data_IF_984942907098
#
_entry.id   IF_984942907098
#
_cell.length_a   1.000
_cell.length_b   1.000
_cell.length_c   1.000
_cell.angle_alpha   90.00
_cell.angle_beta   90.00
_cell.angle_gamma   90.00
#
_symmetry.space_group_name_H-M   'P 1'
#
loop_
_entity.id
_entity.type
_entity.pdbx_description
1 polymer ?
#
# COMPACT_ATOMS: atom_id res chain seq x y z
N UNK A 1 -14.76 5.56 13.11
CA UNK A 1 -13.58 6.47 13.27
C UNK A 1 -13.57 7.27 12.25
N UNK A 2 -12.80 8.56 12.64
CA UNK A 2 -12.87 9.28 11.66
C UNK A 2 -11.47 9.65 10.62
N UNK A 3 -11.94 9.59 9.12
CA UNK A 3 -11.32 9.43 8.05
C UNK A 3 -10.77 10.60 7.91
N UNK A 4 -9.17 10.87 7.45
CA UNK A 4 -9.38 12.41 7.23
C UNK A 4 -9.25 12.43 6.02
N UNK A 5 -9.74 14.04 5.95
CA UNK A 5 -9.64 14.39 4.16
C UNK A 5 -8.65 14.69 3.08
N UNK A 6 -7.87 13.47 2.68
CA UNK A 6 -6.55 13.72 2.10
C UNK A 6 -6.55 12.46 0.81
N UNK A 7 -6.13 13.40 0.06
CA UNK A 7 -6.27 12.58 -1.14
C UNK A 7 -5.65 11.83 -2.02
N UNK A 8 -5.70 11.19 -2.94
CA UNK A 8 -4.29 10.07 -3.16
C UNK A 8 -3.03 10.65 -4.17
N UNK A 9 -3.33 11.86 -4.17
CA UNK A 9 -2.51 12.99 -4.98
C UNK A 9 -1.25 13.33 -3.63
N UNK A 10 -1.61 12.93 -2.25
CA UNK A 10 -0.94 13.55 -1.37
C UNK A 10 -0.30 12.82 -0.75
N UNK A 11 -0.44 11.11 -1.42
CA UNK A 11 -0.05 10.16 -0.43
C UNK A 11 1.48 9.19 -0.89
N UNK A 12 1.81 9.63 -1.94
CA UNK A 12 3.33 9.69 -1.72
C UNK A 12 3.40 8.72 -2.38
N UNK A 13 2.20 7.89 -3.32
CA UNK A 13 2.34 6.72 -4.10
C UNK A 13 3.42 6.71 -5.33
N UNK A 14 3.66 5.46 -5.44
CA UNK A 14 4.51 5.26 -6.89
C UNK A 14 3.65 5.45 -8.12
N UNK A 15 4.51 5.79 -9.26
CA UNK A 15 3.42 6.27 -10.33
C UNK A 15 2.65 5.55 -10.69
N UNK A 16 3.11 4.67 -10.86
CA UNK A 16 2.04 3.02 -10.94
C UNK A 16 1.14 3.00 -10.25
N UNK A 17 1.16 3.01 -8.77
CA UNK A 17 -0.02 2.87 -7.81
C UNK A 17 -1.16 3.72 -7.87
N UNK A 18 -0.48 5.32 -8.16
CA UNK A 18 -1.29 6.29 -8.47
C UNK A 18 -2.47 6.26 -9.10
N UNK A 19 -1.57 6.07 -10.68
CA UNK A 19 -2.05 5.97 -11.89
C UNK A 19 -3.45 4.75 -11.83
N UNK A 20 -3.01 3.32 -11.12
CA UNK A 20 -3.90 2.38 -11.69
C UNK A 20 -5.38 2.63 -10.39
N UNK A 21 -4.74 3.19 -9.17
CA UNK A 21 -6.23 3.82 -8.23
C UNK A 21 -7.10 5.09 -9.07
N UNK A 22 -6.24 5.99 -9.89
CA UNK A 22 -6.98 7.27 -10.33
C UNK A 22 -8.19 6.46 -11.12
N UNK A 23 -7.22 5.44 -12.00
CA UNK A 23 -8.04 5.28 -13.30
C UNK A 23 -8.88 4.28 -12.70
N UNK A 24 -9.26 3.83 -11.73
CA UNK A 24 -10.14 2.77 -10.90
C UNK A 24 -11.31 4.16 -10.23
N UNK A 25 -11.24 5.00 -10.36
CA UNK A 25 -11.86 6.39 -9.76
C UNK A 25 -11.59 6.14 -8.40
N UNK A 26 -10.38 5.58 -7.69
CA UNK A 26 -10.40 5.71 -6.42
C UNK A 26 -9.16 7.38 -6.03
N UNK A 27 -9.68 8.21 -5.51
CA UNK A 27 -9.05 9.54 -5.54
C UNK A 27 -8.83 10.24 -3.96
N UNK A 28 -9.37 9.56 -3.02
CA UNK A 28 -8.73 10.01 -1.34
C UNK A 28 -8.90 8.67 -0.79
N UNK A 29 -8.43 8.73 0.67
CA UNK A 29 -8.16 7.60 1.79
C UNK A 29 -9.44 7.33 2.10
N UNK A 30 -10.48 8.21 1.69
CA UNK A 30 -12.54 7.75 2.31
C UNK A 30 -12.41 6.79 1.48
N UNK A 31 -12.17 6.82 -0.22
CA UNK A 31 -12.49 5.78 -1.02
C UNK A 31 -11.69 4.33 -0.56
N UNK A 32 -10.21 4.96 -0.24
CA UNK A 32 -9.43 3.02 -0.07
C UNK A 32 -9.87 2.49 1.16
N UNK A 33 -10.16 3.43 2.61
CA UNK A 33 -10.62 2.56 3.24
C UNK A 33 -11.86 1.70 3.41
N UNK A 34 -12.75 2.33 2.26
CA UNK A 34 -14.12 1.22 1.74
C UNK A 34 -13.55 -0.11 0.85
N UNK A 35 -13.14 -0.02 0.31
CA UNK A 35 -12.32 -1.12 0.03
C UNK A 35 -11.67 -2.16 0.37
N UNK A 36 -11.77 -3.67 -0.25
CA UNK A 36 -11.11 -4.52 0.33
C UNK A 36 -9.97 -5.13 -0.16
N UNK A 37 -9.31 -6.04 -0.47
CA UNK A 37 -8.01 -6.58 -0.61
C UNK A 37 -8.41 -6.88 -2.61
N UNK A 38 -9.37 -8.31 -2.38
CA UNK A 38 -9.74 -8.35 -3.41
C UNK A 38 -9.93 -7.32 -4.28
N UNK A 39 -11.02 -5.97 -4.35
CA UNK A 39 -11.54 -5.40 -4.89
C UNK A 39 -10.08 -4.24 -5.42
N UNK A 40 -9.15 -4.46 -4.59
CA UNK A 40 -7.95 -3.67 -5.31
C UNK A 40 -7.06 -4.12 -6.27
N UNK A 41 -6.86 -5.91 -5.85
CA UNK A 41 -6.53 -6.92 -6.44
C UNK A 41 -7.09 -7.13 -7.97
N UNK A 42 -8.16 -6.58 -8.29
CA UNK A 42 -8.90 -6.76 -9.31
C UNK A 42 -8.85 -5.05 -10.75
N UNK A 43 -8.12 -4.80 -9.63
CA UNK A 43 -7.99 -3.68 -10.71
C UNK A 43 -6.59 -3.34 -12.17
N UNK A 44 -6.77 -3.10 -12.74
CA UNK A 44 -6.02 -3.91 -13.96
C UNK A 44 -4.46 -3.09 -13.65
N UNK A 45 -3.30 -3.89 -13.77
CA UNK A 45 -2.34 -3.74 -13.26
C UNK A 45 -1.74 -3.29 -12.24
N UNK A 46 -2.69 -3.49 -11.04
CA UNK A 46 -2.55 -3.37 -9.64
C UNK A 46 -1.97 -4.36 -9.47
N UNK A 47 -0.97 -4.78 -8.27
CA UNK A 47 -0.42 -6.16 -7.61
C UNK A 47 0.32 -5.71 -6.31
N UNK A 48 0.81 -6.96 -5.96
CA UNK A 48 1.44 -6.50 -4.57
C UNK A 48 1.94 -5.45 -3.91
N UNK A 49 2.39 -5.30 -5.16
CA UNK A 49 3.83 -3.82 -4.43
C UNK A 49 2.56 -2.79 -4.66
N UNK A 50 2.12 -2.63 -4.98
CA UNK A 50 0.91 -1.88 -5.42
C UNK A 50 -0.30 -1.72 -4.25
N UNK A 51 -0.24 -2.51 -3.51
CA UNK A 51 -1.25 -3.61 -2.20
C UNK A 51 -0.59 -2.63 -0.92
N UNK A 52 0.81 -3.49 -1.12
CA UNK A 52 1.56 -3.18 0.29
C UNK A 52 1.75 -1.45 0.34
N UNK A 53 1.88 -0.83 -0.69
CA UNK A 53 2.22 1.04 -0.58
C UNK A 53 1.00 1.42 -0.31
N UNK A 54 -0.27 0.84 -0.40
CA UNK A 54 -1.34 1.16 -0.08
C UNK A 54 -2.05 1.15 1.83
N UNK A 55 -1.60 -0.26 1.85
CA UNK A 55 -1.77 -0.39 3.45
C UNK A 55 -0.52 -0.13 3.89
N UNK A 56 0.84 0.18 3.96
CA UNK A 56 1.32 1.20 4.17
C UNK A 56 1.23 2.43 4.90
N UNK A 57 0.44 3.04 4.06
CA UNK A 57 -0.06 4.48 3.75
C UNK A 57 -1.07 4.59 4.96
N UNK A 58 -2.23 3.77 4.41
CA UNK A 58 -3.46 3.59 5.52
C UNK A 58 -2.82 3.65 7.35
N UNK A 59 -1.53 1.86 7.34
CA UNK A 59 -1.23 2.09 8.53
C UNK A 59 -0.57 3.23 9.42
N UNK A 60 0.23 4.12 8.29
CA UNK A 60 0.89 5.66 8.85
C UNK A 60 -0.49 6.01 9.61
N UNK A 61 -1.76 6.26 9.16
CA UNK A 61 -2.83 7.10 9.40
C UNK A 61 -3.85 6.69 10.05
N UNK A 62 -3.41 4.91 11.04
CA UNK A 62 -4.02 4.16 11.80
C UNK A 62 -5.53 3.20 11.04
N UNK A 63 -5.07 3.41 10.03
CA UNK A 63 -6.42 3.10 9.16
C UNK A 63 -6.00 1.89 8.13
N UNK A 64 -7.49 1.12 8.30
CA UNK A 64 -7.10 -0.27 7.06
C UNK A 64 -7.97 -0.38 5.85
N UNK A 65 -7.83 -1.21 4.98
CA UNK A 65 -8.74 -1.88 4.30
C UNK A 65 -9.73 -2.26 4.63
N UNK A 66 -11.00 -2.55 4.66
CA UNK A 66 -12.24 -3.23 4.82
C UNK A 66 -12.26 -4.59 5.00
N UNK A 67 -12.18 -4.97 6.14
CA UNK A 67 -12.33 -6.49 6.82
C UNK A 67 -10.78 -6.90 6.65
N UNK A 68 -9.69 -5.91 7.06
CA UNK A 68 -8.28 -6.19 7.80
C UNK A 68 -8.15 -5.62 9.12
N UNK A 69 -7.62 -5.95 9.97
CA UNK A 69 -7.26 -5.49 10.90
C UNK A 69 -5.79 -4.63 11.13
N UNK A 70 -5.13 -3.85 12.06
CA UNK A 70 -3.82 -2.90 11.74
C UNK A 70 -3.04 -3.81 12.24
N UNK A 71 -3.24 -4.84 13.13
CA UNK A 71 -2.24 -5.79 13.86
C UNK A 71 -1.75 -6.97 12.33
N UNK A 72 -2.40 -7.32 11.71
CA UNK A 72 -2.55 -8.04 10.53
C UNK A 72 -1.31 -7.44 9.13
N UNK A 73 -1.89 -6.05 9.12
CA UNK A 73 -1.14 -5.21 8.09
C UNK A 73 0.07 -4.67 8.20
N UNK A 74 0.46 -4.39 10.11
CA UNK A 74 1.62 -4.78 10.68
C UNK A 74 2.51 -5.59 10.41
N UNK A 75 1.96 -7.14 11.00
CA UNK A 75 2.63 -8.20 10.52
C UNK A 75 3.08 -8.28 8.86
N UNK A 76 2.55 -8.33 7.97
CA UNK A 76 2.47 -8.18 6.84
C UNK A 76 3.29 -7.47 5.81
N UNK A 77 3.27 -6.43 7.11
CA UNK A 77 4.45 -5.25 6.06
C UNK A 77 5.91 -5.82 7.19
N UNK A 78 5.89 -5.73 8.15
CA UNK A 78 7.21 -6.16 8.80
C UNK A 78 7.68 -7.96 7.94
N UNK A 79 6.81 -8.58 7.59
CA UNK A 79 7.39 -9.79 7.19
C UNK A 79 7.95 -9.11 5.58
N UNK A 80 7.51 -8.39 4.76
CA UNK A 80 7.57 -8.07 3.26
C UNK A 80 9.21 -7.06 3.92
N UNK A 81 9.56 -6.59 4.70
CA UNK A 81 10.74 -5.93 4.84
C UNK A 81 11.48 -6.49 5.25
N UNK A 82 11.27 -7.68 6.15
CA UNK A 82 12.45 -8.44 6.16
C UNK A 82 13.32 -9.64 4.82
N UNK A 83 12.47 -9.41 4.21
CA UNK A 83 12.63 -10.41 2.29
C UNK A 83 13.40 -9.61 1.57
N UNK A 84 13.72 -8.15 1.79
CA UNK A 84 14.28 -7.04 1.14
C UNK A 84 15.96 -7.56 1.34
N UNK A 85 16.81 -8.14 2.19
CA UNK A 85 17.73 -8.13 2.65
C UNK A 85 18.52 -9.33 1.63
N UNK A 86 18.87 -9.19 0.50
CA UNK A 86 20.38 -10.59 0.37
C UNK A 86 20.64 -9.37 -1.59
N UNK A 87 21.65 -9.09 -1.50
CA UNK A 87 22.42 -8.37 -2.50
C UNK A 87 22.86 -6.38 -2.16
N UNK A 88 23.89 -7.11 -1.28
CA UNK A 88 25.05 -5.61 -1.59
C UNK A 88 25.90 -5.79 -0.56
N UNK A 89 27.23 -6.55 -0.39
CA UNK A 89 28.04 -6.31 0.07
C UNK A 89 29.21 -7.61 0.33
N UNK A 90 29.17 -7.99 -1.28
CA UNK A 90 30.23 -8.65 -1.84
C UNK A 90 31.32 -7.80 -1.79
N UNK A 91 32.72 -7.48 -1.17
CA UNK A 91 33.44 -6.61 -0.91
C UNK A 91 34.93 -7.36 -2.40
N UNK A 92 34.82 -6.46 -3.37
CA UNK A 92 35.69 -7.12 -4.49
C UNK A 92 36.76 -6.36 -3.86
N UNK A 93 37.40 -6.74 -3.60
CA UNK A 93 39.07 -6.85 -3.05
C UNK A 93 39.89 -6.98 -4.18
N UNK A 94 40.47 -6.14 -5.10
CA UNK A 94 41.66 -6.47 -5.82
C UNK A 94 42.28 -4.95 -5.48
#
# INVERSE_FOLDING_TARGET
TNVPDVRVEELDFSVRTYNCLKRAGISSVRDLVHRTHHELMSIRNFGKRSLLEVREKLAQLGLTLRGETLEQVREELAAAAASTHQDDDEENKE
#
